data_IF_751832704625
#
_entry.id   IF_751832704625
#
_cell.length_a   1.000
_cell.length_b   1.000
_cell.length_c   1.000
_cell.angle_alpha   90.00
_cell.angle_beta   90.00
_cell.angle_gamma   90.00
#
_symmetry.space_group_name_H-M   'P 1'
#
loop_
_entity.id
_entity.type
_entity.pdbx_description
1 polymer ?
#
# COMPACT_ATOMS: atom_id res chain seq x y z
N UNK A 1 0.42 25.81 -6.71
CA UNK A 1 -0.79 25.33 -6.57
C UNK A 1 -0.93 24.62 -5.25
N UNK A 2 -1.58 25.70 -4.17
CA UNK A 2 -1.64 25.41 -2.47
C UNK A 2 -2.80 24.18 -2.73
N UNK A 3 -3.07 23.13 -2.46
CA UNK A 3 -3.91 22.19 -1.75
C UNK A 3 -4.57 23.40 -0.57
N UNK A 4 -5.60 23.93 -0.36
CA UNK A 4 -6.29 24.26 0.62
C UNK A 4 -6.57 23.07 1.50
N UNK A 5 -5.76 22.53 2.54
CA UNK A 5 -6.34 21.99 3.71
C UNK A 5 -5.24 21.32 4.28
N UNK A 6 -4.24 21.19 3.78
CA UNK A 6 -3.11 20.69 4.54
C UNK A 6 -1.99 21.38 5.06
N UNK A 7 -0.96 21.11 5.99
CA UNK A 7 -0.13 21.77 6.69
C UNK A 7 1.55 21.34 6.39
N UNK A 8 1.39 20.05 5.43
CA UNK A 8 2.34 19.59 5.39
C UNK A 8 2.72 19.91 3.61
N UNK A 9 3.87 20.43 3.85
CA UNK A 9 4.56 21.39 2.55
C UNK A 9 5.13 20.31 1.26
N UNK A 10 4.80 19.24 1.48
CA UNK A 10 5.54 18.54 0.21
C UNK A 10 4.53 17.87 -1.01
N UNK A 11 3.55 18.25 -0.71
CA UNK A 11 2.10 18.28 -1.56
C UNK A 11 1.19 16.14 -1.94
N UNK A 12 1.83 15.84 -1.04
CA UNK A 12 1.42 14.20 -0.83
C UNK A 12 0.60 14.04 0.59
N UNK A 13 0.50 14.68 1.29
CA UNK A 13 -0.71 14.51 2.26
C UNK A 13 -1.73 13.75 2.50
N UNK A 14 -2.33 13.50 1.27
CA UNK A 14 -3.51 12.78 0.76
C UNK A 14 -2.77 11.53 0.31
N UNK A 15 -1.53 11.56 0.54
CA UNK A 15 -1.00 9.96 -0.35
C UNK A 15 -0.65 9.42 1.23
N UNK A 16 -0.16 9.95 2.03
CA UNK A 16 -0.16 9.85 3.65
C UNK A 16 -1.29 9.04 4.55
N UNK A 17 -2.31 9.75 4.58
CA UNK A 17 -3.89 9.60 4.63
C UNK A 17 -4.25 8.20 3.86
N UNK A 18 -4.00 8.32 2.55
CA UNK A 18 -4.82 6.63 1.62
C UNK A 18 -3.94 5.65 2.04
N UNK A 19 -2.38 5.70 2.51
CA UNK A 19 -1.19 5.10 3.18
C UNK A 19 -1.87 4.18 3.87
N UNK A 20 -2.28 5.18 4.94
CA UNK A 20 -2.84 4.90 6.35
C UNK A 20 -3.80 4.02 6.53
N UNK A 21 -5.16 4.52 5.49
CA UNK A 21 -6.36 3.84 5.20
C UNK A 21 -6.13 2.29 4.92
N UNK A 22 -5.29 2.03 3.56
CA UNK A 22 -5.14 1.25 3.01
C UNK A 22 -4.10 0.21 4.03
N UNK A 23 -3.80 0.45 4.82
CA UNK A 23 -2.68 -0.19 5.71
C UNK A 23 -1.20 -0.30 4.98
N UNK A 24 -0.25 -0.70 5.66
CA UNK A 24 1.17 -0.89 5.31
C UNK A 24 1.79 -2.37 4.72
N UNK A 25 1.10 -3.57 5.58
CA UNK A 25 1.31 -4.92 4.82
C UNK A 25 -0.25 -5.61 5.10
N UNK A 26 -0.03 -7.00 4.53
CA UNK A 26 -1.31 -7.58 4.69
C UNK A 26 -0.14 -9.05 4.91
N UNK A 27 -1.11 -10.01 5.74
CA UNK A 27 -1.31 -11.08 6.08
C UNK A 27 -1.77 -11.97 5.40
N UNK A 28 -1.48 -13.47 4.73
CA UNK A 28 -2.43 -14.22 3.62
C UNK A 28 -2.18 -15.51 3.84
N UNK A 29 -2.54 -16.57 4.31
CA UNK A 29 -2.67 -17.81 4.45
C UNK A 29 -1.64 -18.60 3.65
N UNK A 30 -0.62 -19.73 3.68
CA UNK A 30 0.58 -20.11 2.79
C UNK A 30 0.26 -21.95 3.13
N UNK A 31 -0.33 -22.50 2.13
CA UNK A 31 -0.48 -24.02 1.91
C UNK A 31 -0.25 -24.75 0.65
N UNK A 32 1.03 -25.14 0.96
CA UNK A 32 1.19 -26.44 -0.52
C UNK A 32 1.65 -25.60 -1.36
N UNK A 33 2.38 -24.47 -1.32
CA UNK A 33 3.31 -23.71 -2.21
C UNK A 33 2.64 -22.75 -2.47
N UNK A 34 1.50 -22.12 -1.92
CA UNK A 34 0.17 -21.43 -2.52
C UNK A 34 -0.58 -20.42 -1.37
N UNK A 35 -0.71 -19.45 -2.26
CA UNK A 35 -1.39 -18.32 -1.37
C UNK A 35 -2.53 -18.51 -1.32
N UNK A 36 -3.38 -18.61 -0.20
CA UNK A 36 -4.81 -19.12 -0.15
C UNK A 36 -5.50 -17.89 -0.16
N UNK A 37 -5.81 -17.61 -1.51
CA UNK A 37 -7.21 -15.87 -1.90
C UNK A 37 -8.46 -16.80 -2.10
N UNK A 38 -8.93 -15.80 -1.82
CA UNK A 38 -10.19 -16.23 -2.90
C UNK A 38 -10.36 -16.21 -4.07
N UNK A 39 -11.57 -15.94 -4.89
CA UNK A 39 -11.59 -16.45 -6.42
C UNK A 39 -11.02 -14.91 -6.96
N UNK A 40 -11.94 -14.04 -6.27
CA UNK A 40 -11.15 -12.56 -6.65
C UNK A 40 -10.84 -11.40 -6.03
N UNK A 41 -9.78 -12.34 -5.18
CA UNK A 41 -8.99 -11.36 -3.96
C UNK A 41 -7.32 -11.39 -5.21
N UNK A 42 -6.73 -10.25 -4.99
CA UNK A 42 -5.79 -9.97 -5.28
C UNK A 42 -4.73 -9.23 -4.48
N UNK A 43 -3.89 -9.34 -4.49
CA UNK A 43 -2.17 -8.30 -4.20
C UNK A 43 -2.13 -7.50 -4.38
N UNK A 44 -2.30 -6.11 -4.23
CA UNK A 44 -1.79 -4.97 -4.87
C UNK A 44 -1.11 -4.45 -3.75
N UNK A 45 1.12 -3.33 -4.55
CA UNK A 45 0.86 -2.44 -4.09
C UNK A 45 0.63 -0.83 -4.14
N UNK A 46 -0.29 -0.40 -3.00
CA UNK A 46 -1.37 0.94 -3.37
C UNK A 46 -0.15 1.95 -3.54
N UNK A 47 0.24 2.41 -4.67
CA UNK A 47 0.95 3.72 -4.50
C UNK A 47 0.12 4.70 -4.98
N UNK A 48 0.59 5.72 -4.16
CA UNK A 48 -0.13 7.25 -4.13
C UNK A 48 0.96 8.71 -4.40
N UNK A 49 2.27 8.24 -4.32
CA UNK A 49 3.30 9.27 -4.31
C UNK A 49 4.00 8.92 -5.76
N UNK A 50 3.43 8.74 -6.51
CA UNK A 50 4.58 8.20 -8.09
C UNK A 50 4.59 9.27 -8.74
N UNK A 51 5.43 9.13 -10.12
CA UNK A 51 6.42 7.51 -10.03
C UNK A 51 7.44 7.52 -9.65
N UNK A 52 7.59 6.20 -8.74
CA UNK A 52 8.96 6.18 -7.64
C UNK A 52 9.33 4.71 -7.88
N UNK A 53 11.17 4.18 -7.64
CA UNK A 53 11.05 3.52 -7.28
C UNK A 53 10.87 2.88 -5.90
N UNK A 54 9.60 1.76 -6.05
CA UNK A 54 9.38 0.86 -4.27
C UNK A 54 10.04 -0.19 -4.17
N UNK A 55 10.48 -0.64 -2.88
CA UNK A 55 10.22 -1.83 -1.99
C UNK A 55 9.24 -2.15 -1.36
N UNK A 56 9.73 -4.11 -1.83
CA UNK A 56 8.13 -4.69 -0.44
C UNK A 56 9.17 -5.71 -0.25
N UNK A 57 8.46 -5.81 1.17
CA UNK A 57 8.99 -6.99 1.95
C UNK A 57 8.19 -8.27 1.93
N UNK A 58 8.83 -9.08 1.74
CA UNK A 58 7.97 -10.89 1.76
C UNK A 58 8.26 -11.51 3.12
N UNK A 59 7.78 -11.55 3.74
CA UNK A 59 8.16 -12.37 4.79
C UNK A 59 7.28 -13.73 4.93
N UNK A 60 8.42 -14.86 5.36
CA UNK A 60 7.24 -16.26 5.55
C UNK A 60 7.19 -16.46 6.63
N UNK A 61 6.78 -16.68 7.69
CA UNK A 61 6.62 -17.35 9.49
C UNK A 61 5.89 -18.51 9.28
#
# INVERSE_FOLDING_TARGET
>A
QYYKGFRHYEHNSDAHIKSSLMGSSVTIPFQNGKLLLGTWQGIYLCEFDGARERKVLLMIR
#
